data_IF_078238041627
#
_entry.id   IF_078238041627
#
_cell.length_a   1.000
_cell.length_b   1.000
_cell.length_c   1.000
_cell.angle_alpha   90.00
_cell.angle_beta   90.00
_cell.angle_gamma   90.00
#
_symmetry.space_group_name_H-M   'P 1'
#
loop_
_entity.id
_entity.type
_entity.pdbx_description
1 polymer ?
#
# COMPACT_ATOMS: atom_id res chain seq x y z
N UNK A 1 35.01 33.32 23.43
CA UNK A 1 36.18 32.24 22.74
C UNK A 1 37.41 33.43 22.55
N UNK A 2 38.31 33.39 22.03
CA UNK A 2 39.22 34.34 21.35
C UNK A 2 39.06 34.26 20.11
N UNK A 3 39.29 35.01 19.21
CA UNK A 3 38.90 35.16 17.94
C UNK A 3 39.52 34.18 17.10
N UNK A 4 41.13 34.08 17.72
CA UNK A 4 42.23 33.01 16.64
C UNK A 4 41.90 31.55 17.20
N UNK A 5 41.18 31.55 18.22
CA UNK A 5 40.90 30.18 18.35
C UNK A 5 39.90 29.62 17.80
N UNK A 6 39.01 30.51 17.81
CA UNK A 6 37.38 30.04 16.64
C UNK A 6 38.29 29.89 15.29
N UNK A 7 39.07 30.84 14.84
CA UNK A 7 39.44 30.86 13.73
C UNK A 7 40.57 29.58 13.16
N UNK A 8 40.91 29.21 13.99
CA UNK A 8 42.17 27.89 14.07
C UNK A 8 41.15 26.78 14.32
N UNK A 9 39.78 26.64 14.95
CA UNK A 9 38.98 25.73 15.51
C UNK A 9 37.79 25.30 13.61
N UNK A 10 37.30 26.52 13.23
CA UNK A 10 36.03 26.37 12.73
C UNK A 10 36.55 27.46 11.04
N UNK A 11 37.59 27.59 11.03
CA UNK A 11 38.11 28.84 10.00
C UNK A 11 38.19 27.42 8.25
N UNK A 12 38.68 26.53 8.54
CA UNK A 12 38.75 25.87 7.37
C UNK A 12 37.73 25.00 6.86
N UNK A 13 37.03 24.82 7.87
CA UNK A 13 35.37 24.52 7.49
C UNK A 13 34.44 25.27 6.82
N UNK A 14 34.67 26.58 7.38
CA UNK A 14 33.84 27.77 6.89
C UNK A 14 34.31 28.05 5.63
N UNK A 15 35.77 28.08 5.44
CA UNK A 15 36.12 28.41 3.97
C UNK A 15 35.62 27.34 2.68
N UNK A 16 36.20 26.22 3.35
CA UNK A 16 35.89 24.88 2.27
C UNK A 16 33.78 25.32 1.91
N UNK A 17 32.78 25.70 2.89
CA UNK A 17 31.79 26.00 2.78
C UNK A 17 31.31 27.04 2.05
N UNK A 18 32.25 27.72 1.90
CA UNK A 18 32.19 29.05 1.11
C UNK A 18 32.65 29.08 0.04
N UNK A 19 33.92 28.55 -0.09
CA UNK A 19 34.31 28.26 -1.60
C UNK A 19 33.28 27.06 -2.47
N UNK A 20 32.45 25.63 -1.36
CA UNK A 20 31.86 25.56 -2.88
C UNK A 20 30.38 25.58 -2.96
N UNK A 21 29.47 26.99 -1.90
CA UNK A 21 29.04 27.72 -2.11
C UNK A 21 29.19 29.05 -3.76
N UNK A 22 30.06 29.57 -3.85
CA UNK A 22 30.92 30.33 -4.65
C UNK A 22 30.87 29.46 -5.38
N UNK A 23 31.33 28.57 -5.77
CA UNK A 23 31.58 27.21 -6.60
C UNK A 23 30.10 26.90 -7.55
N UNK A 24 28.99 26.60 -6.76
CA UNK A 24 28.46 25.98 -6.90
C UNK A 24 27.10 27.24 -7.66
N UNK A 25 27.20 28.49 -6.93
CA UNK A 25 26.59 29.70 -7.38
C UNK A 25 27.02 30.26 -9.00
N UNK A 26 27.97 29.68 -8.97
CA UNK A 26 29.04 30.47 -10.27
C UNK A 26 29.14 29.64 -11.26
N UNK A 27 28.56 27.84 -11.28
CA UNK A 27 28.29 27.15 -11.73
C UNK A 27 26.86 26.98 -12.33
N UNK A 28 26.19 26.83 -11.55
CA UNK A 28 24.72 27.37 -12.10
C UNK A 28 24.65 28.66 -13.54
N UNK A 29 25.33 29.58 -12.56
CA UNK A 29 24.90 30.71 -13.65
C UNK A 29 25.17 30.69 -14.51
N UNK A 30 26.37 29.75 -14.78
CA UNK A 30 27.19 29.76 -16.17
C UNK A 30 26.41 28.91 -17.27
N UNK A 31 25.74 27.53 -16.40
CA UNK A 31 25.01 26.96 -17.74
C UNK A 31 24.14 27.53 -17.40
N UNK A 32 23.18 28.66 -16.65
CA UNK A 32 21.56 28.87 -17.12
C UNK A 32 22.18 29.74 -18.09
N UNK A 33 23.35 30.97 -18.19
CA UNK A 33 23.84 31.93 -18.86
C UNK A 33 24.12 31.14 -20.53
N UNK A 34 24.68 30.01 -20.36
CA UNK A 34 24.85 29.60 -21.72
C UNK A 34 24.04 28.26 -22.16
N UNK A 35 23.16 28.41 -21.65
CA UNK A 35 21.55 27.42 -21.60
C UNK A 35 22.23 26.20 -21.69
N UNK A 36 22.73 25.70 -21.19
CA UNK A 36 23.78 24.21 -21.39
C UNK A 36 22.60 23.40 -20.80
N UNK A 37 22.26 22.22 -21.56
CA UNK A 37 20.92 20.99 -21.82
C UNK A 37 22.16 19.90 -21.56
N UNK A 38 22.51 19.77 -19.63
CA UNK A 38 23.03 18.63 -19.55
C UNK A 38 22.39 17.43 -19.03
N UNK A 39 23.46 16.28 -19.28
CA UNK A 39 23.14 15.18 -18.83
C UNK A 39 23.00 14.49 -17.68
N UNK A 40 23.51 15.37 -16.90
CA UNK A 40 23.28 14.71 -15.55
C UNK A 40 24.26 15.84 -14.62
N UNK A 41 24.79 15.84 -13.04
CA UNK A 41 25.24 17.00 -12.82
C UNK A 41 26.92 17.19 -12.86
N UNK A 42 27.36 18.73 -12.67
CA UNK A 42 28.80 18.33 -13.20
C UNK A 42 30.03 17.89 -12.11
N UNK A 43 30.69 17.25 -12.91
CA UNK A 43 31.76 16.57 -11.98
C UNK A 43 32.99 17.34 -11.45
N UNK A 44 33.46 16.77 -10.34
CA UNK A 44 34.37 17.96 -10.02
C UNK A 44 35.76 16.94 -10.51
N UNK A 45 36.74 17.32 -11.15
CA UNK A 45 38.26 17.01 -12.46
C UNK A 45 39.11 17.19 -11.56
N UNK A 46 39.67 16.53 -10.92
CA UNK A 46 40.45 16.26 -10.05
C UNK A 46 41.95 16.35 -10.83
N UNK A 47 41.61 15.63 -11.76
CA UNK A 47 43.01 15.95 -12.55
C UNK A 47 43.26 16.93 -13.29
N UNK A 48 42.51 17.81 -13.52
CA UNK A 48 42.36 19.21 -14.42
C UNK A 48 42.26 20.50 -13.27
N UNK A 49 42.24 19.95 -11.39
CA UNK A 49 42.22 21.29 -10.68
C UNK A 49 43.47 21.12 -9.90
N UNK A 50 44.26 22.35 -10.02
CA UNK A 50 46.18 22.68 -9.54
C UNK A 50 45.46 22.21 -8.04
N UNK A 51 46.48 21.51 -7.24
CA UNK A 51 46.22 21.30 -5.75
C UNK A 51 46.30 22.77 -5.13
N UNK A 52 45.23 22.98 -3.77
CA UNK A 52 44.51 24.07 -3.57
C UNK A 52 45.48 24.49 -2.04
N UNK A 53 45.89 25.46 -1.52
CA UNK A 53 46.45 25.94 -0.59
C UNK A 53 46.53 27.01 0.29
N UNK A 54 45.54 27.23 0.59
CA UNK A 54 44.40 27.85 1.17
C UNK A 54 45.64 28.94 2.63
N UNK A 55 46.71 28.68 2.69
CA UNK A 55 47.23 29.26 3.37
C UNK A 55 48.37 30.27 2.98
N UNK A 56 48.43 30.45 1.38
CA UNK A 56 49.59 30.83 0.73
C UNK A 56 49.07 30.93 -0.73
N UNK A 57 47.93 30.74 -0.88
CA UNK A 57 47.15 31.70 -2.03
C UNK A 57 45.90 32.11 -2.00
N UNK A 58 45.81 33.30 -2.87
CA UNK A 58 44.62 34.07 -2.82
C UNK A 58 43.49 33.97 -4.34
N UNK A 59 44.01 33.36 -4.82
CA UNK A 59 42.93 32.63 -6.22
C UNK A 59 43.05 31.26 -6.59
N UNK A 60 42.32 30.41 -6.06
CA UNK A 60 42.00 29.10 -7.13
C UNK A 60 41.26 28.62 -7.71
N UNK A 61 41.87 27.88 -8.48
CA UNK A 61 40.79 27.36 -9.73
C UNK A 61 40.62 26.03 -9.31
N UNK A 62 39.12 25.61 -9.79
CA UNK A 62 38.56 24.30 -9.91
C UNK A 62 38.02 23.93 -11.35
N UNK A 63 37.96 22.64 -11.53
CA UNK A 63 37.82 22.14 -13.03
C UNK A 63 36.00 21.19 -12.60
N UNK A 64 35.88 20.86 -13.52
CA UNK A 64 34.63 20.58 -14.24
C UNK A 64 34.14 19.91 -15.12
N UNK A 65 33.80 18.91 -15.01
CA UNK A 65 33.43 17.90 -16.08
C UNK A 65 31.95 18.43 -16.27
N UNK A 66 31.39 18.74 -17.40
CA UNK A 66 30.01 19.03 -17.69
C UNK A 66 29.70 18.00 -19.11
N UNK A 67 28.78 16.84 -19.49
CA UNK A 67 28.35 16.28 -20.03
C UNK A 67 27.06 17.09 -20.56
N UNK A 68 27.16 17.74 -21.94
CA UNK A 68 25.57 18.55 -23.05
C UNK A 68 25.09 17.34 -24.16
N UNK A 69 24.08 18.00 -23.38
CA UNK A 69 22.92 16.94 -24.69
C UNK A 69 23.62 17.85 -26.19
N UNK A 70 23.65 16.73 -27.13
CA UNK A 70 23.66 17.16 -28.47
C UNK A 70 22.62 18.02 -28.70
N UNK A 71 22.62 18.65 -29.82
CA UNK A 71 21.05 18.78 -30.45
C UNK A 71 20.90 18.09 -31.50
N UNK A 72 19.38 17.47 -31.25
CA UNK A 72 19.30 16.90 -32.27
C UNK A 72 17.44 17.18 -33.15
N UNK A 73 17.40 16.75 -34.43
CA UNK A 73 16.47 16.95 -34.90
C UNK A 73 15.47 15.66 -34.74
N UNK A 74 14.31 16.00 -34.21
CA UNK A 74 13.38 14.77 -34.03
C UNK A 74 12.58 14.09 -34.95
N UNK A 75 12.82 15.12 -36.14
CA UNK A 75 12.11 14.64 -37.43
C UNK A 75 10.60 14.14 -37.47
N UNK A 76 9.72 14.78 -36.34
CA UNK A 76 8.41 14.25 -36.34
C UNK A 76 7.67 14.91 -37.08
N UNK A 77 6.97 14.37 -37.94
CA UNK A 77 6.31 15.02 -39.27
C UNK A 77 5.15 14.36 -39.19
N UNK A 78 3.82 14.22 -40.29
CA UNK A 78 2.72 13.92 -40.21
C UNK A 78 2.70 12.65 -40.68
N UNK A 79 3.85 11.96 -41.17
CA UNK A 79 4.08 10.12 -42.07
C UNK A 79 4.94 9.59 -40.73
N UNK A 80 4.52 9.84 -39.29
CA UNK A 80 5.23 8.87 -38.11
C UNK A 80 3.78 8.79 -37.81
N UNK A 81 3.65 7.22 -37.56
CA UNK A 81 2.60 6.45 -37.52
C UNK A 81 2.95 5.90 -36.10
N UNK A 82 1.79 6.39 -34.93
CA UNK A 82 1.85 6.13 -33.66
C UNK A 82 0.91 5.74 -33.40
N UNK A 83 0.73 4.08 -32.97
CA UNK A 83 -0.22 3.37 -32.74
C UNK A 83 -0.82 3.89 -31.23
N UNK A 84 -2.05 4.28 -31.05
CA UNK A 84 -2.88 4.44 -29.86
C UNK A 84 -3.63 3.62 -29.46
N UNK A 85 -3.66 2.80 -28.41
CA UNK A 85 -4.38 2.17 -27.56
C UNK A 85 -5.23 2.85 -27.10
N UNK A 86 -7.16 2.20 -27.22
CA UNK A 86 -7.60 2.89 -26.57
C UNK A 86 -8.43 1.70 -25.73
N UNK A 87 -8.80 2.03 -24.09
CA UNK A 87 -8.71 0.68 -23.11
C UNK A 87 -10.97 0.90 -23.68
N UNK A 88 -11.35 -0.03 -24.15
CA UNK A 88 -13.15 0.48 -23.93
C UNK A 88 -13.19 -0.58 -22.64
N UNK A 89 -14.28 -0.01 -22.16
CA UNK A 89 -14.40 -0.02 -20.65
C UNK A 89 -15.83 -1.03 -20.81
N UNK A 90 -15.94 -2.04 -20.35
CA UNK A 90 -17.05 -3.48 -20.59
C UNK A 90 -18.30 -3.18 -19.45
N UNK A 91 -19.25 -3.46 -19.81
CA UNK A 91 -20.36 -3.75 -18.73
C UNK A 91 -20.21 -4.63 -17.94
N UNK A 92 -19.32 -5.39 -17.89
CA UNK A 92 -18.59 -6.54 -16.72
C UNK A 92 -17.64 -5.68 -15.42
N UNK A 93 -17.12 -5.00 -16.16
CA UNK A 93 -16.44 -3.80 -15.53
C UNK A 93 -16.85 -2.37 -14.75
N UNK A 94 -17.88 -2.26 -15.51
CA UNK A 94 -18.91 -1.13 -15.10
C UNK A 94 -19.75 -2.25 -13.49
N UNK A 95 -20.42 -3.31 -14.28
CA UNK A 95 -20.97 -4.48 -12.73
C UNK A 95 -20.11 -4.57 -11.68
N UNK A 96 -18.62 -5.34 -11.87
CA UNK A 96 -17.73 -5.09 -10.94
C UNK A 96 -17.60 -3.82 -9.78
N UNK A 97 -17.64 -3.14 -10.34
CA UNK A 97 -17.57 -1.84 -9.26
C UNK A 97 -18.44 -1.04 -9.05
N UNK A 98 -19.67 -2.13 -9.30
CA UNK A 98 -21.21 -1.67 -8.94
C UNK A 98 -21.41 -2.20 -7.67
N UNK A 99 -20.81 -4.09 -7.77
CA UNK A 99 -20.53 -5.29 -6.80
C UNK A 99 -19.78 -4.59 -5.76
N UNK A 100 -18.40 -3.73 -6.22
CA UNK A 100 -17.94 -3.57 -4.94
C UNK A 100 -18.04 -2.50 -4.10
N UNK A 101 -18.99 -1.37 -4.92
CA UNK A 101 -19.57 -0.92 -4.29
C UNK A 101 -20.80 -1.23 -3.07
N UNK A 102 -21.33 -1.93 -3.52
CA UNK A 102 -22.53 -2.80 -2.91
C UNK A 102 -21.79 -3.36 -1.54
N UNK A 103 -20.57 -3.78 -1.75
CA UNK A 103 -20.08 -4.79 -0.90
C UNK A 103 -19.71 -3.80 0.65
N UNK A 104 -18.79 -2.48 -0.12
CA UNK A 104 -18.49 -1.45 0.59
C UNK A 104 -19.63 -0.99 1.87
N UNK A 105 -20.30 -0.81 1.13
CA UNK A 105 -21.07 0.25 1.45
C UNK A 105 -22.10 -0.83 2.35
N UNK A 106 -22.09 -2.71 2.37
CA UNK A 106 -22.97 -3.25 2.86
C UNK A 106 -22.87 -2.98 4.51
N UNK A 107 -23.71 -3.65 5.35
CA UNK A 107 -23.68 -4.08 7.03
C UNK A 107 -23.52 -5.59 7.09
N UNK A 108 -22.65 -5.57 8.28
CA UNK A 108 -23.25 -6.93 9.38
C UNK A 108 -24.12 -7.20 9.97
N UNK A 109 -24.77 -8.20 9.66
CA UNK A 109 -26.26 -8.53 10.29
C UNK A 109 -25.87 -9.84 10.96
N UNK A 110 -26.50 -9.98 12.37
CA UNK A 110 -27.26 -11.07 12.62
C UNK A 110 -27.54 -12.77 11.93
N UNK A 111 -27.07 -13.64 11.98
CA UNK A 111 -27.27 -14.87 10.94
C UNK A 111 -27.77 -16.32 12.39
N UNK A 112 -28.69 -17.00 11.64
CA UNK A 112 -28.84 -17.93 12.13
C UNK A 112 -28.59 -19.82 11.77
N UNK A 113 -27.65 -19.36 10.70
CA UNK A 113 -26.68 -20.41 10.38
C UNK A 113 -25.67 -19.86 9.84
N UNK A 114 -24.41 -21.07 10.09
CA UNK A 114 -22.86 -20.48 9.48
C UNK A 114 -23.09 -20.90 8.04
N UNK A 115 -22.30 -20.23 7.39
CA UNK A 115 -22.71 -19.74 5.75
C UNK A 115 -21.34 -19.44 5.18
N UNK A 116 -20.79 -19.93 3.87
CA UNK A 116 -20.17 -18.90 3.72
C UNK A 116 -19.28 -17.65 3.51
N UNK A 117 -18.25 -17.19 4.11
CA UNK A 117 -17.94 -15.79 4.35
C UNK A 117 -18.08 -15.24 5.65
N UNK A 118 -19.29 -15.82 6.21
CA UNK A 118 -19.42 -15.73 7.67
C UNK A 118 -18.62 -15.13 8.69
N UNK A 119 -18.30 -14.59 9.36
CA UNK A 119 -17.86 -14.48 11.02
C UNK A 119 -18.53 -15.20 11.73
N UNK A 120 -18.08 -15.98 12.97
CA UNK A 120 -18.39 -17.08 14.20
C UNK A 120 -17.96 -16.12 15.22
N UNK A 121 -18.50 -16.01 15.81
CA UNK A 121 -17.53 -15.45 17.46
C UNK A 121 -18.65 -16.40 18.60
N UNK A 122 -17.27 -16.87 19.44
CA UNK A 122 -17.96 -18.04 20.53
C UNK A 122 -16.87 -17.99 21.81
N UNK A 123 -16.77 -19.42 22.21
CA UNK A 123 -16.34 -19.57 23.38
C UNK A 123 -15.30 -21.27 22.72
N UNK A 124 -14.21 -20.96 22.66
CA UNK A 124 -13.29 -21.98 22.43
C UNK A 124 -12.35 -22.72 23.43
N UNK A 125 -12.57 -23.93 23.42
CA UNK A 125 -11.82 -24.55 24.26
C UNK A 125 -11.49 -25.78 24.16
N UNK A 126 -10.19 -25.99 24.56
CA UNK A 126 -9.19 -27.36 24.00
C UNK A 126 -9.43 -28.34 25.23
N UNK A 127 -9.77 -29.50 23.99
CA UNK A 127 -9.84 -30.73 24.59
C UNK A 127 -8.98 -31.35 25.46
N UNK A 128 -8.68 -30.68 26.50
CA UNK A 128 -7.35 -30.90 27.23
C UNK A 128 -7.53 -30.65 29.20
N UNK A 129 -6.91 -31.65 30.18
CA UNK A 129 -7.10 -31.39 31.55
C UNK A 129 -6.36 -29.62 31.68
N UNK A 130 -6.84 -29.16 32.05
CA UNK A 130 -6.15 -27.37 31.86
C UNK A 130 -5.88 -26.70 30.50
N UNK A 131 -6.51 -27.02 30.02
CA UNK A 131 -6.83 -26.42 28.87
C UNK A 131 -6.87 -25.21 28.65
N UNK A 132 -6.69 -24.62 26.91
CA UNK A 132 -6.17 -23.14 26.70
C UNK A 132 -8.16 -23.09 26.37
N UNK A 133 -8.57 -21.65 27.51
CA UNK A 133 -9.59 -21.37 27.37
C UNK A 133 -9.80 -20.10 26.83
N UNK A 134 -10.55 -19.25 25.64
CA UNK A 134 -10.30 -18.49 24.69
C UNK A 134 -11.73 -18.24 24.65
N UNK A 135 -12.36 -17.27 25.31
CA UNK A 135 -13.59 -16.13 25.23
C UNK A 135 -13.66 -15.12 24.24
N UNK A 136 -14.92 -14.94 23.59
CA UNK A 136 -14.76 -14.15 22.38
C UNK A 136 -14.04 -14.32 21.48
N UNK A 137 -13.88 -15.91 21.47
CA UNK A 137 -12.92 -16.39 19.91
C UNK A 137 -13.69 -15.98 18.55
N UNK A 138 -12.93 -15.23 17.62
CA UNK A 138 -13.62 -14.82 16.86
C UNK A 138 -13.12 -15.68 15.37
N UNK A 139 -13.48 -16.59 14.82
CA UNK A 139 -12.87 -17.34 13.57
C UNK A 139 -14.08 -17.00 11.91
N UNK A 140 -13.35 -17.13 11.11
CA UNK A 140 -14.34 -17.03 9.64
C UNK A 140 -13.62 -18.80 9.13
N UNK A 141 -14.31 -19.47 8.96
CA UNK A 141 -13.98 -20.52 7.94
C UNK A 141 -13.84 -20.66 7.04
N UNK A 142 -14.11 -19.50 6.16
CA UNK A 142 -13.76 -19.20 4.67
C UNK A 142 -11.89 -19.80 4.81
N UNK A 143 -11.23 -18.69 5.50
CA UNK A 143 -9.77 -18.66 5.62
C UNK A 143 -9.06 -19.39 6.32
N UNK A 144 -9.69 -20.85 6.48
CA UNK A 144 -9.53 -22.22 6.64
C UNK A 144 -8.68 -22.89 5.47
N UNK A 145 -7.42 -23.03 5.86
CA UNK A 145 -7.05 -23.82 4.74
C UNK A 145 -7.45 -25.35 4.07
N UNK A 146 -7.80 -26.17 5.60
CA UNK A 146 -8.47 -27.40 5.40
C UNK A 146 -10.09 -27.47 5.57
N UNK A 147 -9.85 -27.70 3.87
CA UNK A 147 -11.46 -27.79 4.15
C UNK A 147 -12.46 -29.13 4.47
N UNK A 148 -12.29 -30.20 5.20
CA UNK A 148 -12.94 -30.77 6.07
C UNK A 148 -13.07 -29.86 6.57
N UNK A 149 -11.79 -29.47 7.90
CA UNK A 149 -11.80 -28.31 8.80
C UNK A 149 -13.50 -27.37 8.83
N UNK A 150 -12.97 -27.00 7.61
CA UNK A 150 -14.33 -25.48 7.12
C UNK A 150 -15.61 -25.88 7.32
N UNK A 151 -15.89 -26.64 6.90
CA UNK A 151 -17.05 -28.05 6.54
C UNK A 151 -17.51 -28.17 7.99
N UNK A 152 -17.46 -28.75 8.66
CA UNK A 152 -17.61 -28.50 10.01
C UNK A 152 -18.69 -27.57 10.69
N UNK A 153 -18.24 -26.39 10.45
CA UNK A 153 -18.82 -25.25 10.75
C UNK A 153 -20.09 -25.07 9.88
N UNK A 154 -19.95 -25.44 8.57
CA UNK A 154 -21.31 -25.18 7.57
C UNK A 154 -22.32 -25.81 7.82
N UNK A 155 -23.92 -25.01 8.07
CA UNK A 155 -25.06 -24.57 8.40
C UNK A 155 -25.07 -24.99 10.32
N UNK A 156 -23.78 -24.60 10.90
CA UNK A 156 -24.07 -24.87 12.36
C UNK A 156 -24.73 -23.72 12.67
N UNK A 157 -25.67 -23.59 13.93
CA UNK A 157 -26.53 -22.63 14.66
C UNK A 157 -25.77 -22.16 15.73
N UNK A 158 -26.24 -20.93 15.81
CA UNK A 158 -25.97 -20.84 17.36
C UNK A 158 -26.29 -21.61 18.39
N UNK A 159 -25.38 -21.39 19.25
CA UNK A 159 -25.52 -23.04 20.84
C UNK A 159 -25.11 -23.87 20.31
N UNK A 160 -24.80 -24.39 18.52
CA UNK A 160 -23.62 -25.71 18.50
C UNK A 160 -22.35 -25.40 18.94
N UNK A 161 -22.20 -26.68 19.10
CA UNK A 161 -20.62 -26.67 19.22
C UNK A 161 -19.80 -27.67 18.68
N UNK A 162 -19.05 -26.79 17.57
CA UNK A 162 -18.27 -27.68 16.64
C UNK A 162 -16.78 -27.99 17.11
N UNK A 163 -16.37 -29.10 16.73
CA UNK A 163 -15.01 -30.10 17.09
C UNK A 163 -14.46 -29.82 16.09
N UNK A 164 -13.05 -29.23 16.50
CA UNK A 164 -12.43 -28.27 15.33
C UNK A 164 -10.55 -28.76 15.67
N UNK A 165 -9.67 -28.92 14.77
CA UNK A 165 -8.20 -28.60 15.06
C UNK A 165 -7.80 -27.20 14.50
N UNK A 166 -7.35 -26.66 15.12
CA UNK A 166 -6.87 -25.27 14.71
C UNK A 166 -6.10 -25.19 14.03
N UNK A 167 -4.57 -25.89 14.39
CA UNK A 167 -3.62 -26.01 13.98
C UNK A 167 -4.17 -26.45 11.77
N UNK A 168 -4.35 -27.75 12.15
CA UNK A 168 -5.26 -28.50 10.24
C UNK A 168 -5.71 -27.57 10.07
N UNK A 169 -7.22 -26.95 10.60
CA UNK A 169 -7.61 -25.61 9.71
C UNK A 169 -6.90 -24.85 9.65
N UNK A 170 -6.23 -23.83 9.96
CA UNK A 170 -5.23 -22.71 9.08
C UNK A 170 -3.96 -22.99 8.93
N UNK A 171 -3.45 -24.20 9.01
CA UNK A 171 -2.10 -24.48 9.34
C UNK A 171 -0.75 -23.18 9.51
N UNK A 172 -1.45 -22.67 9.83
CA UNK A 172 -0.39 -21.26 10.27
C UNK A 172 -0.49 -21.37 12.14
N UNK A 173 0.68 -21.10 12.64
CA UNK A 173 1.14 -20.85 14.06
C UNK A 173 0.81 -19.62 14.60
N UNK A 174 0.89 -18.67 13.09
CA UNK A 174 0.75 -16.74 13.56
C UNK A 174 -0.74 -16.40 13.77
N UNK A 175 -1.63 -17.37 12.92
CA UNK A 175 -3.49 -17.08 13.04
C UNK A 175 -3.99 -17.66 14.16
N UNK A 176 -3.35 -18.69 14.58
CA UNK A 176 -3.72 -19.71 15.69
C UNK A 176 -3.23 -19.14 16.79
N UNK A 177 -2.38 -18.56 17.14
CA UNK A 177 -1.60 -17.68 18.14
C UNK A 177 -2.39 -16.52 18.22
N UNK A 178 -2.56 -15.85 17.47
CA UNK A 178 -3.64 -14.73 17.22
C UNK A 178 -5.45 -15.11 17.66
N UNK A 179 -5.99 -15.59 17.08
CA UNK A 179 -7.46 -16.42 17.31
C UNK A 179 -7.29 -16.87 18.87
N UNK A 180 -6.67 -17.61 19.10
CA UNK A 180 -6.71 -18.14 20.72
C UNK A 180 -5.87 -17.15 21.78
N UNK A 181 -4.62 -16.21 21.43
CA UNK A 181 -4.15 -15.37 22.47
C UNK A 181 -2.98 -15.56 22.99
N UNK A 182 -2.57 -16.89 22.57
CA UNK A 182 -1.31 -17.57 22.87
C UNK A 182 0.11 -17.15 22.19
N UNK A 183 0.82 -17.42 22.85
CA UNK A 183 2.48 -17.33 21.72
C UNK A 183 2.50 -17.89 20.66
N UNK A 184 3.25 -17.55 19.32
CA UNK A 184 3.63 -18.74 18.33
C UNK A 184 4.25 -20.03 18.73
N UNK A 185 4.93 -20.23 19.53
CA UNK A 185 5.72 -21.52 20.12
C UNK A 185 4.86 -22.50 20.92
N UNK A 186 3.81 -21.79 21.65
CA UNK A 186 2.66 -22.91 22.07
C UNK A 186 1.86 -22.84 21.20
N UNK A 187 1.22 -22.22 20.12
CA UNK A 187 0.55 -22.45 19.25
C UNK A 187 1.13 -23.45 18.34
N UNK A 188 2.67 -23.91 17.40
CA UNK A 188 3.41 -24.20 17.14
C UNK A 188 3.29 -26.07 17.58
N UNK A 189 3.25 -25.87 19.04
CA UNK A 189 2.95 -27.30 19.85
C UNK A 189 1.47 -27.79 20.38
N UNK A 190 0.86 -27.14 19.55
CA UNK A 190 -0.16 -27.40 19.59
C UNK A 190 -0.76 -29.20 18.76
N UNK A 191 -1.47 -29.68 18.92
CA UNK A 191 -2.06 -31.03 18.31
C UNK A 191 -3.28 -31.29 18.86
N UNK A 192 -3.86 -30.99 19.86
CA UNK A 192 -4.87 -31.21 20.68
C UNK A 192 -6.36 -30.69 19.41
N UNK A 193 -7.27 -31.27 19.52
CA UNK A 193 -8.87 -30.56 19.15
C UNK A 193 -9.39 -29.71 20.14
N UNK A 194 -9.98 -28.94 19.41
CA UNK A 194 -11.11 -27.89 20.58
C UNK A 194 -12.19 -28.03 20.20
N UNK A 195 -13.04 -27.34 21.48
CA UNK A 195 -14.31 -27.13 20.85
C UNK A 195 -14.55 -25.33 20.80
N UNK A 196 -15.65 -25.38 20.18
CA UNK A 196 -15.90 -24.29 19.68
C UNK A 196 -17.58 -23.66 19.83
N UNK A 197 -17.73 -23.26 21.12
CA UNK A 197 -19.78 -23.05 21.21
C UNK A 197 -20.18 -21.91 20.51
N UNK A 198 -20.79 -21.73 19.76
CA UNK A 198 -21.31 -20.61 18.50
C UNK A 198 -22.09 -19.86 19.54
N UNK A 199 -21.49 -18.23 19.94
CA UNK A 199 -22.98 -17.98 20.20
C UNK A 199 -22.99 -16.39 19.50
N UNK A 200 -22.64 -16.11 18.77
CA UNK A 200 -22.38 -14.95 17.43
C UNK A 200 -22.00 -15.56 16.31
N UNK A 201 -22.95 -15.60 14.92
CA UNK A 201 -22.65 -15.43 13.46
C UNK A 201 -23.57 -14.00 12.72
N UNK A 202 -22.26 -13.31 12.29
CA UNK A 202 -22.60 -12.42 11.77
C UNK A 202 -22.02 -12.40 9.96
N UNK A 203 -23.01 -12.27 9.65
CA UNK A 203 -22.50 -12.01 7.43
C UNK A 203 -22.23 -10.91 7.34
N UNK A 204 -21.92 -10.34 6.37
CA UNK A 204 -22.15 -9.60 5.76
C UNK A 204 -22.80 -9.41 4.72
N UNK A 205 -23.57 -8.59 4.70
CA UNK A 205 -25.08 -8.20 3.67
C UNK A 205 -24.39 -6.77 2.85
N UNK A 206 -24.19 -7.19 1.49
CA UNK A 206 -23.66 -6.65 0.30
C UNK A 206 -24.85 -5.24 0.83
N UNK A 207 -24.93 -4.13 0.68
CA UNK A 207 -26.28 -2.91 0.44
C UNK A 207 -26.66 -3.29 -1.04
N UNK A 208 -28.17 -3.22 -0.84
CA UNK A 208 -29.25 -2.95 -2.06
C UNK A 208 -28.60 -1.95 -3.05
N UNK A 209 -28.59 -2.40 -4.41
CA UNK A 209 -28.65 -1.38 -5.70
C UNK A 209 -29.66 -0.40 -5.68
N UNK A 210 -29.67 0.52 -4.92
CA UNK A 210 -31.19 1.44 -4.74
C UNK A 210 -29.98 3.24 -4.26
N UNK A 211 -31.39 4.10 -4.32
CA UNK A 211 -31.06 5.63 -3.59
C UNK A 211 -29.88 6.06 -2.68
N UNK A 212 -30.27 4.86 -1.63
CA UNK A 212 -29.58 4.87 -0.33
C UNK A 212 -27.64 4.47 -0.66
N UNK A 213 -27.56 3.60 -1.44
CA UNK A 213 -25.98 3.16 -2.29
C UNK A 213 -25.52 4.56 -3.10
N UNK A 214 -26.62 4.98 -3.64
CA UNK A 214 -26.16 6.23 -5.02
C UNK A 214 -25.66 7.66 -3.83
N UNK A 215 -26.52 7.94 -2.83
CA UNK A 215 -26.50 9.01 -2.07
C UNK A 215 -25.28 8.81 -1.12
N UNK A 216 -24.57 7.21 -0.86
CA UNK A 216 -23.28 7.08 -0.43
C UNK A 216 -22.20 7.39 -0.89
N UNK A 217 -22.40 6.94 -1.91
CA UNK A 217 -21.07 6.74 -3.34
C UNK A 217 -21.23 8.19 -3.99
N UNK A 218 -21.94 8.96 -4.28
CA UNK A 218 -22.01 10.63 -4.88
C UNK A 218 -22.78 11.83 -4.20
N UNK A 219 -23.06 10.85 -3.09
CA UNK A 219 -23.95 12.22 -2.56
C UNK A 219 -25.27 12.17 -2.62
N UNK A 220 -26.21 12.98 -1.85
CA UNK A 220 -27.82 13.20 -1.69
C UNK A 220 -28.27 13.74 -3.14
N UNK A 221 -28.74 13.45 -3.67
CA UNK A 221 -29.68 14.01 -4.81
C UNK A 221 -28.55 13.97 -6.00
N UNK A 222 -27.66 13.38 -6.31
CA UNK A 222 -26.59 13.37 -7.55
C UNK A 222 -26.71 12.41 -8.44
N UNK A 223 -27.74 11.60 -8.32
CA UNK A 223 -27.90 10.38 -9.05
C UNK A 223 -29.70 10.02 -9.63
N UNK A 224 -30.10 9.97 -10.48
CA UNK A 224 -31.34 9.90 -10.35
C UNK A 224 -32.12 8.66 -10.45
N UNK A 225 -30.96 7.97 -10.61
CA UNK A 225 -31.41 6.15 -10.59
C UNK A 225 -30.58 5.10 -10.80
N UNK A 226 -30.81 3.99 -11.43
CA UNK A 226 -29.22 3.11 -11.47
C UNK A 226 -28.82 3.12 -12.64
N UNK A 227 -29.96 3.69 -13.70
CA UNK A 227 -29.15 3.63 -15.01
C UNK A 227 -28.08 4.94 -15.19
N UNK A 228 -28.07 6.09 -14.38
CA UNK A 228 -27.63 7.21 -14.37
C UNK A 228 -26.13 6.59 -12.86
N UNK A 229 -26.57 5.98 -12.13
CA UNK A 229 -25.54 5.41 -11.61
C UNK A 229 -24.54 4.72 -11.99
N UNK A 230 -24.68 3.55 -13.25
CA UNK A 230 -23.93 3.00 -14.02
C UNK A 230 -23.40 3.56 -14.71
N UNK A 231 -24.14 4.44 -15.62
CA UNK A 231 -23.32 5.54 -16.62
C UNK A 231 -22.15 6.23 -16.01
N UNK A 232 -22.51 6.88 -14.75
CA UNK A 232 -21.44 8.05 -13.95
C UNK A 232 -19.87 6.84 -13.28
N UNK A 233 -20.59 5.23 -12.82
CA UNK A 233 -19.68 4.58 -13.01
C UNK A 233 -18.57 4.00 -14.34
N UNK A 234 -19.14 4.21 -14.92
CA UNK A 234 -18.26 4.08 -16.58
C UNK A 234 -17.57 5.23 -17.03
N UNK A 235 -18.19 6.27 -16.60
CA UNK A 235 -17.70 7.44 -16.93
C UNK A 235 -16.14 7.76 -16.54
N UNK A 236 -16.46 7.87 -14.68
CA UNK A 236 -15.08 7.51 -14.30
C UNK A 236 -13.84 6.41 -14.20
N UNK A 237 -14.66 4.89 -15.16
CA UNK A 237 -13.74 4.39 -14.93
C UNK A 237 -12.88 4.64 -16.85
N UNK A 238 -13.50 4.90 -17.38
CA UNK A 238 -13.20 5.84 -19.13
C UNK A 238 -11.98 6.55 -18.51
N UNK A 239 -12.30 7.57 -17.57
CA UNK A 239 -11.22 8.85 -17.21
C UNK A 239 -10.27 8.60 -16.80
N UNK A 240 -9.99 7.48 -15.68
CA UNK A 240 -8.78 6.75 -15.36
C UNK A 240 -8.24 5.85 -16.08
N UNK A 241 -8.98 5.82 -16.95
CA UNK A 241 -8.30 4.86 -18.39
C UNK A 241 -7.53 5.77 -18.77
N UNK A 242 -7.99 7.02 -19.27
CA UNK A 242 -7.36 8.10 -20.37
C UNK A 242 -6.07 8.33 -19.99
N UNK A 243 -6.26 8.56 -18.71
CA UNK A 243 -4.56 9.17 -17.56
C UNK A 243 -3.46 8.26 -17.77
#
# INVERSE_FOLDING_TARGET
APKGMLQKMYGKSILAEVINKVIGENLNKYIDEQKLNLLGDPLPNEELTPEVNFDTQDTFTFCFDIAVAPEFDAMLNGKNKLTQYTITVTDEMVENQVQSYAQRFGEYVDAEDVQDGDIVKGLITEQKENGIVKENGILNPQYMKDAEQAKLFAGAKKGDIVTFNPMKAFGSEVEVSSMLGITKEEAQALTSDFTFEIQVITRHQAAAIDGELFAKVYGENNVADEADFRARIKAEIEQNMAE
#
